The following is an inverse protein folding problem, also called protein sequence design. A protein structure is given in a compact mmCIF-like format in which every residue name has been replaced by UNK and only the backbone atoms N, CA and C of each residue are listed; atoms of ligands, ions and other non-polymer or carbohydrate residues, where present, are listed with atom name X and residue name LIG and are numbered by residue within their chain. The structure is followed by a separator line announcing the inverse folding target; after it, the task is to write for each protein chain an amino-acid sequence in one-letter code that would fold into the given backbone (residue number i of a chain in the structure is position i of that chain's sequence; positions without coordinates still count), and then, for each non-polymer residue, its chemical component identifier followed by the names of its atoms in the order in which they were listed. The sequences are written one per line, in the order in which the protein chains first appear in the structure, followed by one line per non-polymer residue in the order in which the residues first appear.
data_IF_814131222192
#
_entry.id   IF_814131222192
#
_cell.length_a   1.000
_cell.length_b   1.000
_cell.length_c   1.000
_cell.angle_alpha   90.00
_cell.angle_beta   90.00
_cell.angle_gamma   90.00
#
_symmetry.space_group_name_H-M   'P 1'
#
loop_
_entity.id
_entity.type
_entity.pdbx_description
1 polymer ?
#
# COMPACT_ATOMS: atom_id res chain seq x y z
N UNK A 1 16.74 9.73 2.50
CA UNK A 1 15.73 9.85 3.72
C UNK A 1 14.62 8.25 2.17
N UNK A 2 14.43 7.40 2.97
CA UNK A 2 13.29 6.23 2.46
C UNK A 2 12.05 6.41 2.86
N UNK A 3 11.07 7.21 1.65
CA UNK A 3 10.00 7.49 2.03
C UNK A 3 9.13 6.03 2.19
N UNK A 4 8.19 5.45 3.10
CA UNK A 4 7.54 4.75 3.73
C UNK A 4 6.27 4.59 3.52
N UNK A 5 4.99 3.81 2.95
CA UNK A 5 4.30 3.83 3.31
C UNK A 5 3.35 2.61 4.03
N UNK A 6 1.88 2.39 4.59
CA UNK A 6 1.19 1.51 5.03
C UNK A 6 -0.46 1.89 4.65
N UNK A 7 -0.71 0.61 3.96
CA UNK A 7 -2.36 0.07 3.57
C UNK A 7 -3.32 -0.94 4.91
N UNK A 8 -4.06 0.24 5.39
CA UNK A 8 -5.18 -0.57 5.99
C UNK A 8 -6.22 -0.81 5.29
N UNK A 9 -6.59 -2.26 4.96
CA UNK A 9 -7.97 -2.32 3.92
C UNK A 9 -9.17 -3.13 4.89
N UNK A 10 -10.31 -1.75 5.03
CA UNK A 10 -10.95 -1.76 5.59
C UNK A 10 -12.16 -2.54 4.67
N UNK A 11 -13.15 -3.59 5.44
CA UNK A 11 -13.92 -4.20 4.97
C UNK A 11 -14.80 -4.00 3.68
N UNK A 12 -14.42 -4.74 2.74
CA UNK A 12 -14.98 -4.94 1.07
C UNK A 12 -14.30 -5.68 0.57
N UNK A 13 -14.57 -6.95 -0.53
CA UNK A 13 -13.89 -7.04 -1.47
C UNK A 13 -13.10 -6.37 -2.27
N UNK A 14 -14.10 -5.05 -2.75
CA UNK A 14 -13.16 -3.76 -3.91
C UNK A 14 -12.19 -3.30 -3.02
N UNK A 15 -12.21 -3.14 -2.01
CA UNK A 15 -11.18 -2.08 -1.02
C UNK A 15 -10.06 -2.83 -0.95
N UNK A 16 -9.60 -4.32 -0.98
CA UNK A 16 -8.39 -5.11 -1.33
C UNK A 16 -7.98 -5.05 -2.70
N UNK A 17 -8.76 -4.71 -4.60
CA UNK A 17 -8.14 -4.63 -5.36
C UNK A 17 -7.67 -3.09 -5.38
N UNK A 18 -8.32 -2.28 -4.54
CA UNK A 18 -7.77 -0.76 -4.66
C UNK A 18 -7.13 -0.66 -4.19
N UNK A 19 -6.62 -1.49 -2.85
CA UNK A 19 -5.59 -1.30 -1.72
C UNK A 19 -4.20 -1.88 -2.70
N UNK A 20 -4.40 -2.66 -3.59
CA UNK A 20 -3.28 -3.65 -4.65
C UNK A 20 -2.70 -2.56 -5.54
N UNK A 21 -3.87 -1.94 -6.26
CA UNK A 21 -3.36 -1.33 -7.10
C UNK A 21 -2.77 0.15 -6.71
N UNK A 22 -3.03 0.97 -5.12
CA UNK A 22 -2.33 2.10 -4.71
C UNK A 22 -0.78 1.20 -4.02
N UNK A 23 -1.42 0.46 -3.71
CA UNK A 23 0.41 -0.46 -3.44
C UNK A 23 1.26 -0.45 -4.40
N UNK A 24 0.60 -1.09 -5.61
CA UNK A 24 1.44 -0.31 -6.93
C UNK A 24 2.16 0.56 -7.47
N UNK A 25 1.27 1.96 -6.98
CA UNK A 25 2.22 3.32 -7.56
C UNK A 25 2.85 3.53 -6.39
N UNK A 26 2.66 3.00 -5.52
CA UNK A 26 3.55 3.85 -4.36
C UNK A 26 4.98 2.97 -4.55
N UNK A 27 5.06 1.55 -4.94
CA UNK A 27 6.25 1.10 -5.35
C UNK A 27 6.73 1.54 -6.33
N UNK A 28 5.86 1.91 -7.72
CA UNK A 28 6.49 2.51 -8.49
C UNK A 28 7.31 3.99 -8.29
N UNK A 29 6.59 4.43 -7.61
CA UNK A 29 7.29 6.11 -7.26
C UNK A 29 7.71 5.92 -5.79
N UNK A 30 8.54 4.80 -6.01
CA UNK A 30 9.97 4.49 -4.87
C UNK A 30 9.65 4.66 -3.49
N UNK A 31 8.51 4.33 -2.97
CA UNK A 31 8.32 4.15 -1.60
C UNK A 31 8.38 2.50 -1.44
N UNK A 32 8.70 2.14 -0.16
CA UNK A 32 8.74 1.31 0.44
C UNK A 32 7.45 1.06 1.47
N UNK A 33 7.17 -0.53 1.34
CA UNK A 33 6.17 -1.03 2.29
C UNK A 33 6.96 -0.47 3.91
N UNK A 34 6.10 -0.35 4.83
CA UNK A 34 6.39 -0.54 6.53
C UNK A 34 6.91 -2.12 7.27
N UNK A 35 7.34 -2.40 7.74
CA UNK A 35 6.82 -3.97 8.41
C UNK A 35 6.05 -3.97 8.80
N UNK A 36 5.31 -4.76 8.44
CA UNK A 36 3.84 -4.99 8.74
C UNK A 36 4.16 -5.45 10.93
N UNK A 37 3.19 -4.92 11.51
CA UNK A 37 3.85 -5.39 13.40
C UNK A 37 2.86 -6.95 13.61
#
# INVERSE_FOLDING_TARGET
MVQRYYIETLGCPKNQVDSDKIAGKLIADGLVATEDA
#
